data_IF_712343957897
#
_entry.id   IF_712343957897
#
_cell.length_a   1.000
_cell.length_b   1.000
_cell.length_c   1.000
_cell.angle_alpha   90.00
_cell.angle_beta   90.00
_cell.angle_gamma   90.00
#
_symmetry.space_group_name_H-M   'P 1'
#
loop_
_entity.id
_entity.type
_entity.pdbx_description
1 polymer ?
#
# COMPACT_ATOMS: atom_id res chain seq x y z
N UNK A 1 13.13 -1.51 25.81
CA UNK A 1 13.21 -2.57 24.26
C UNK A 1 13.21 -1.79 22.81
N UNK A 2 13.49 -2.43 22.40
CA UNK A 2 13.28 -1.74 20.73
C UNK A 2 13.12 -2.97 20.00
N UNK A 3 12.29 -2.66 19.33
CA UNK A 3 11.90 -3.76 18.20
C UNK A 3 11.47 -2.98 16.65
N UNK A 4 12.00 -3.65 15.90
CA UNK A 4 11.80 -3.12 14.61
C UNK A 4 10.91 -4.61 13.57
N UNK A 5 10.05 -3.66 12.83
CA UNK A 5 9.48 -4.70 11.86
C UNK A 5 9.36 -3.64 10.40
N UNK A 6 9.92 -4.47 9.31
CA UNK A 6 9.95 -4.58 7.87
C UNK A 6 9.43 -5.12 7.24
N UNK A 7 8.71 -4.17 6.33
CA UNK A 7 7.47 -5.07 5.71
C UNK A 7 7.62 -5.08 4.19
N UNK A 8 7.77 -6.20 3.30
CA UNK A 8 8.05 -6.08 1.81
C UNK A 8 6.71 -6.25 1.25
N UNK A 9 6.16 -4.60 0.42
CA UNK A 9 4.82 -5.07 -0.26
C UNK A 9 5.23 -4.98 -1.52
N UNK A 10 3.90 -5.01 -2.19
CA UNK A 10 4.02 -4.95 -3.81
C UNK A 10 4.76 -3.66 -4.27
N UNK A 11 4.74 -2.59 -3.72
CA UNK A 11 5.05 -1.22 -4.28
C UNK A 11 5.91 -0.34 -3.40
N UNK A 12 6.30 -0.88 -2.21
CA UNK A 12 7.62 -0.44 -1.69
C UNK A 12 7.92 -1.37 -0.17
N UNK A 13 8.83 -0.90 0.55
CA UNK A 13 9.61 -1.67 1.82
C UNK A 13 8.94 -0.14 2.39
N UNK A 14 8.75 -1.35 3.95
CA UNK A 14 8.39 0.11 4.92
C UNK A 14 9.00 -0.57 6.38
N UNK A 15 9.50 0.65 7.41
CA UNK A 15 9.57 -0.03 8.51
C UNK A 15 9.42 0.82 9.81
N UNK A 16 9.23 0.51 10.83
CA UNK A 16 9.03 1.03 11.95
C UNK A 16 9.50 0.46 13.19
N UNK A 17 10.47 1.46 14.04
CA UNK A 17 11.10 1.04 14.87
C UNK A 17 10.19 1.66 16.52
N UNK A 18 10.33 0.48 17.41
CA UNK A 18 9.08 0.89 18.49
C UNK A 18 9.81 0.95 19.70
N UNK A 19 9.49 1.52 20.64
CA UNK A 19 9.77 1.44 22.13
C UNK A 19 8.97 0.65 22.93
N UNK A 20 9.40 -0.55 23.68
CA UNK A 20 8.54 -0.93 24.40
C UNK A 20 8.86 -0.90 26.25
N UNK A 21 8.22 -0.01 26.83
CA UNK A 21 8.72 0.50 28.48
C UNK A 21 6.97 0.03 29.14
N UNK A 22 7.17 -0.79 30.21
CA UNK A 22 6.42 -0.91 31.19
C UNK A 22 4.61 -1.44 30.24
N UNK A 23 4.77 -2.06 29.46
CA UNK A 23 3.45 -2.68 28.67
C UNK A 23 3.37 -1.86 27.44
N UNK A 24 3.77 -0.51 27.59
CA UNK A 24 2.99 0.61 26.42
C UNK A 24 4.38 0.64 25.11
N UNK A 25 3.85 0.37 23.90
CA UNK A 25 4.44 0.32 22.86
C UNK A 25 4.50 1.84 22.09
N UNK A 26 5.49 2.50 21.95
CA UNK A 26 5.14 3.43 21.21
C UNK A 26 6.14 3.44 20.02
N UNK A 27 6.09 4.02 19.11
CA UNK A 27 6.15 4.13 17.58
C UNK A 27 7.22 4.68 17.59
N UNK A 28 8.48 5.31 17.54
CA UNK A 28 9.85 6.20 17.77
C UNK A 28 10.19 6.79 16.49
N UNK A 29 9.49 5.53 15.35
CA UNK A 29 10.77 6.14 14.18
C UNK A 29 9.58 5.23 13.21
N UNK A 30 9.47 5.96 11.65
CA UNK A 30 8.87 5.08 10.36
C UNK A 30 9.50 5.76 9.74
N UNK A 31 9.52 4.57 8.76
CA UNK A 31 10.55 5.37 6.89
C UNK A 31 9.46 4.28 5.93
N UNK A 32 10.21 4.70 4.73
CA UNK A 32 9.62 3.95 3.79
C UNK A 32 10.41 4.35 2.44
N UNK A 33 10.88 3.33 1.67
CA UNK A 33 11.22 3.50 0.34
C UNK A 33 10.38 2.99 -0.77
N UNK A 34 10.17 4.00 -1.66
CA UNK A 34 9.35 3.18 -2.96
C UNK A 34 10.17 2.20 -3.59
N UNK A 35 9.77 0.94 -3.94
CA UNK A 35 10.45 0.19 -4.54
C UNK A 35 9.70 -1.04 -4.50
N UNK A 36 9.03 -0.71 -5.86
CA UNK A 36 8.01 -1.15 -6.88
C UNK A 36 8.00 -2.76 -7.38
N UNK A 37 8.81 -3.23 -6.58
CA UNK A 37 9.32 -5.23 -6.70
C UNK A 37 8.64 -5.77 -8.43
N UNK A 38 7.34 -5.22 -8.53
CA UNK A 38 6.69 -5.80 -9.76
C UNK A 38 7.08 -5.08 -11.00
N UNK A 39 7.73 -4.24 -11.18
CA UNK A 39 8.58 -3.68 -12.04
C UNK A 39 9.90 -4.44 -12.51
N UNK A 40 10.01 -5.49 -11.56
CA UNK A 40 11.03 -6.28 -12.12
C UNK A 40 11.14 -7.82 -11.78
N UNK A 41 9.65 -8.16 -12.03
CA UNK A 41 8.52 -9.24 -12.57
C UNK A 41 9.24 -9.69 -13.81
N UNK A 42 9.61 -10.60 -14.26
CA UNK A 42 9.93 -11.06 -15.60
C UNK A 42 9.14 -12.75 -15.39
N UNK A 43 7.99 -12.88 -15.83
CA UNK A 43 7.03 -13.94 -15.92
C UNK A 43 6.22 -13.87 -14.33
N UNK A 44 6.81 -15.23 -13.54
CA UNK A 44 6.50 -15.27 -12.06
C UNK A 44 7.52 -15.28 -10.89
N UNK A 45 8.90 -14.62 -11.95
CA UNK A 45 9.86 -14.68 -11.13
C UNK A 45 10.66 -12.93 -10.99
N UNK A 46 10.98 -12.67 -9.78
CA UNK A 46 11.91 -11.67 -9.40
C UNK A 46 13.06 -11.70 -9.99
N UNK A 47 13.65 -10.59 -10.73
CA UNK A 47 15.35 -10.83 -11.77
C UNK A 47 15.82 -10.06 -10.72
N UNK A 48 17.31 -10.82 -11.03
CA UNK A 48 18.28 -11.07 -10.34
C UNK A 48 18.81 -9.53 -9.78
N UNK A 49 18.61 -8.33 -11.25
CA UNK A 49 18.68 -6.60 -10.25
C UNK A 49 17.42 -6.29 -9.51
N UNK A 50 16.17 -7.18 -9.62
CA UNK A 50 15.22 -6.95 -8.38
C UNK A 50 15.48 -7.40 -7.44
N UNK A 51 16.10 -8.21 -7.08
CA UNK A 51 16.84 -9.32 -5.81
C UNK A 51 17.67 -7.85 -5.44
N UNK A 52 19.03 -7.62 -6.36
CA UNK A 52 19.80 -6.99 -5.55
C UNK A 52 18.94 -5.25 -4.98
N UNK A 53 18.40 -4.93 -5.94
CA UNK A 53 17.80 -3.98 -5.03
C UNK A 53 17.12 -4.06 -3.70
N UNK A 54 16.26 -4.80 -3.55
CA UNK A 54 15.43 -5.27 -2.59
C UNK A 54 16.63 -5.19 -1.23
N UNK A 55 17.72 -6.05 -1.34
CA UNK A 55 19.11 -6.27 -0.67
C UNK A 55 19.30 -5.27 -0.01
N UNK A 56 19.67 -4.08 -1.09
CA UNK A 56 20.47 -2.98 -1.26
C UNK A 56 19.66 -1.65 0.02
N UNK A 57 17.87 -2.26 -1.08
CA UNK A 57 17.30 -1.44 0.58
C UNK A 57 17.05 -2.06 1.74
N UNK A 58 17.33 -3.27 1.85
CA UNK A 58 17.19 -4.27 3.08
C UNK A 58 17.76 -3.64 3.97
N UNK A 59 19.97 -3.44 3.65
CA UNK A 59 20.39 -3.18 4.18
C UNK A 59 20.44 -1.82 4.89
N UNK A 60 20.37 -1.15 3.93
CA UNK A 60 20.28 0.36 4.57
C UNK A 60 19.13 0.72 5.51
N UNK A 61 18.06 -0.20 5.81
CA UNK A 61 16.66 -0.21 6.19
C UNK A 61 17.77 -1.00 8.22
N UNK A 62 18.23 -2.18 7.80
CA UNK A 62 19.09 -2.69 8.61
C UNK A 62 19.83 -1.95 9.44
N UNK A 63 20.42 -1.10 8.57
CA UNK A 63 21.58 -0.34 9.28
C UNK A 63 21.14 1.25 9.71
N UNK A 64 19.75 1.38 9.76
CA UNK A 64 18.63 2.23 10.30
C UNK A 64 18.41 1.98 11.57
N UNK A 65 17.85 0.44 11.79
CA UNK A 65 17.26 -0.28 13.07
C UNK A 65 18.95 -0.29 13.90
N UNK A 66 19.40 -0.70 13.90
CA UNK A 66 20.83 -0.77 14.79
C UNK A 66 21.18 0.69 15.00
N UNK A 67 21.53 1.58 14.17
CA UNK A 67 21.12 2.98 14.49
C UNK A 67 20.09 3.29 15.51
N UNK A 68 19.56 3.12 15.32
CA UNK A 68 18.04 3.48 16.67
C UNK A 68 18.01 2.41 17.62
N UNK A 69 18.92 1.46 18.09
CA UNK A 69 19.35 0.55 18.82
C UNK A 69 17.76 -0.51 19.16
N UNK A 70 17.53 -0.92 17.56
CA UNK A 70 16.50 -2.03 17.65
C UNK A 70 17.35 -3.15 18.62
N UNK A 71 16.90 -4.17 19.33
CA UNK A 71 17.26 -5.15 19.30
C UNK A 71 16.85 -6.20 18.52
N UNK A 72 15.71 -6.30 18.02
CA UNK A 72 15.17 -7.44 17.38
C UNK A 72 14.68 -7.06 15.60
N UNK A 73 14.54 -7.14 15.07
CA UNK A 73 14.37 -7.03 13.84
C UNK A 73 13.71 -8.35 12.28
N UNK A 74 12.45 -8.20 12.96
CA UNK A 74 11.59 -8.53 12.15
C UNK A 74 11.26 -8.63 10.44
N UNK A 75 11.81 -8.93 9.73
CA UNK A 75 11.26 -9.10 8.42
C UNK A 75 10.31 -9.56 7.90
N UNK A 76 9.14 -9.30 7.34
CA UNK A 76 7.89 -9.64 6.71
C UNK A 76 7.52 -9.15 5.64
N UNK A 77 6.76 -10.37 5.05
CA UNK A 77 6.31 -10.64 3.09
C UNK A 77 5.07 -10.29 3.41
N UNK A 78 4.33 -9.80 2.29
CA UNK A 78 3.13 -9.94 1.91
C UNK A 78 2.85 -10.50 0.74
N UNK A 79 1.85 -9.39 0.26
CA UNK A 79 1.26 -10.06 -1.24
C UNK A 79 2.54 -9.84 -2.01
N UNK A 80 3.59 -9.11 -1.92
CA UNK A 80 4.97 -8.47 -2.98
C UNK A 80 5.59 -9.93 -3.26
N UNK A 81 5.59 -11.02 -2.46
CA UNK A 81 6.68 -12.49 -2.82
C UNK A 81 5.61 -13.59 -3.06
N UNK A 82 4.69 -13.53 -2.66
CA UNK A 82 3.66 -14.54 -2.59
C UNK A 82 3.74 -15.51 -3.41
N UNK A 83 3.28 -15.23 -4.30
CA UNK A 83 3.23 -15.96 -5.77
C UNK A 83 4.63 -15.31 -6.85
N UNK A 84 5.81 -15.67 -6.48
CA UNK A 84 7.03 -15.45 -7.57
C UNK A 84 7.79 -16.77 -7.08
N UNK A 85 7.52 -17.59 -8.41
CA UNK A 85 7.99 -18.85 -8.30
C UNK A 85 9.76 -18.74 -7.93
N UNK A 86 10.33 -18.18 -8.16
CA UNK A 86 11.90 -18.12 -7.51
C UNK A 86 12.19 -17.56 -5.62
N UNK A 87 11.08 -17.51 -5.21
CA UNK A 87 10.92 -17.67 -3.99
C UNK A 87 11.84 -18.00 -2.53
N UNK A 88 12.38 -19.13 -3.19
CA UNK A 88 13.54 -19.14 -1.79
C UNK A 88 15.01 -18.99 -2.37
N UNK A 89 15.06 -18.55 -3.81
CA UNK A 89 16.42 -18.09 -4.24
C UNK A 89 16.24 -16.33 -3.70
N UNK A 90 15.13 -15.81 -3.68
CA UNK A 90 15.03 -14.73 -2.97
C UNK A 90 14.87 -14.63 -1.95
N UNK A 91 14.89 -15.24 -1.13
CA UNK A 91 14.40 -15.86 0.73
C UNK A 91 16.40 -16.00 1.05
N UNK A 92 16.97 -16.86 0.45
CA UNK A 92 18.13 -17.17 0.27
C UNK A 92 19.15 -16.30 0.49
N UNK A 93 19.33 -15.79 -0.30
CA UNK A 93 19.77 -14.17 -0.99
C UNK A 93 19.42 -13.08 0.03
N UNK A 94 18.88 -12.78 0.39
CA UNK A 94 18.03 -11.76 1.43
C UNK A 94 18.75 -11.89 2.81
N UNK A 95 18.74 -13.22 3.09
CA UNK A 95 19.19 -14.23 4.45
C UNK A 95 20.83 -14.05 4.29
N UNK A 96 21.54 -14.38 3.11
CA UNK A 96 22.83 -14.37 2.91
C UNK A 96 23.64 -12.49 2.91
N UNK A 97 22.97 -11.70 2.57
CA UNK A 97 23.53 -10.70 2.14
C UNK A 97 22.96 -9.93 3.03
N UNK A 98 22.12 -10.38 3.80
CA UNK A 98 21.81 -9.12 5.03
C UNK A 98 21.61 -9.35 6.24
N UNK A 99 21.64 -10.82 6.07
CA UNK A 99 21.24 -11.70 7.61
C UNK A 99 19.30 -11.48 8.40
N UNK A 100 18.71 -11.19 7.60
CA UNK A 100 17.33 -10.61 8.18
C UNK A 100 16.91 -11.89 7.54
N UNK A 101 16.43 -12.81 8.04
CA UNK A 101 14.83 -14.22 7.76
C UNK A 101 13.68 -13.53 7.29
N UNK A 102 13.01 -14.11 6.38
CA UNK A 102 11.96 -13.56 5.94
C UNK A 102 10.70 -14.04 6.22
N UNK A 103 10.11 -13.75 7.00
CA UNK A 103 9.07 -13.93 7.29
C UNK A 103 7.49 -13.98 6.18
N UNK A 104 6.73 -15.38 6.15
CA UNK A 104 5.92 -14.66 4.99
C UNK A 104 4.32 -14.89 5.99
N UNK A 105 3.56 -13.71 5.51
CA UNK A 105 2.30 -13.71 6.02
C UNK A 105 1.80 -13.96 4.96
N UNK A 106 0.28 -14.55 5.28
CA UNK A 106 -0.57 -14.84 4.23
C UNK A 106 -1.56 -13.71 4.33
N UNK A 107 -2.11 -13.60 3.50
CA UNK A 107 -3.98 -12.35 3.28
C UNK A 107 -4.55 -12.40 4.77
N UNK A 108 -4.96 -13.79 5.34
CA UNK A 108 -5.78 -13.62 6.55
C UNK A 108 -5.14 -12.95 7.84
N UNK A 109 -3.52 -13.72 8.00
CA UNK A 109 -2.78 -12.70 8.79
C UNK A 109 -2.43 -10.91 8.39
N UNK A 110 -2.15 -10.72 7.38
CA UNK A 110 -2.31 -9.52 6.58
C UNK A 110 -3.19 -8.53 7.27
N UNK A 111 -4.55 -9.34 6.80
CA UNK A 111 -6.10 -8.69 7.53
C UNK A 111 -5.84 -8.80 8.99
N UNK A 112 -5.55 -9.70 9.85
CA UNK A 112 -5.83 -9.47 11.29
C UNK A 112 -4.49 -8.51 11.87
N UNK A 113 -3.40 -8.18 11.08
CA UNK A 113 -2.68 -6.95 11.57
C UNK A 113 -3.04 -6.04 11.46
N UNK A 114 -3.36 -5.65 10.46
CA UNK A 114 -4.76 -4.44 10.24
C UNK A 114 -5.59 -4.04 11.25
N UNK A 115 -6.68 -5.30 11.58
CA UNK A 115 -7.41 -5.16 12.67
C UNK A 115 -6.81 -4.81 13.67
N UNK A 116 -5.60 -5.62 14.53
CA UNK A 116 -5.54 -5.86 15.34
C UNK A 116 -4.63 -4.12 15.90
N UNK A 117 -4.01 -3.85 14.94
CA UNK A 117 -3.47 -2.11 14.36
C UNK A 117 -4.78 -1.42 14.82
N UNK A 118 -5.85 -1.00 14.52
CA UNK A 118 -6.52 -0.41 14.45
C UNK A 118 -8.16 -0.76 15.46
N UNK A 119 -7.89 -1.43 16.48
CA UNK A 119 -9.18 -2.04 17.32
C UNK A 119 -9.60 -0.83 17.76
N UNK A 120 -8.99 -0.34 17.78
CA UNK A 120 -9.08 1.41 18.75
C UNK A 120 -10.22 2.13 18.39
N UNK A 121 -10.57 1.80 16.85
CA UNK A 121 -11.50 2.51 15.99
C UNK A 121 -13.13 1.49 16.00
N UNK A 122 -12.84 0.65 16.72
CA UNK A 122 -14.19 -0.34 16.72
C UNK A 122 -15.03 0.03 17.27
N UNK A 123 -14.70 1.67 18.81
CA UNK A 123 -15.61 2.30 19.11
C UNK A 123 -16.25 3.33 18.10
N UNK A 124 -15.98 3.61 17.17
CA UNK A 124 -16.86 4.56 16.42
C UNK A 124 -18.12 3.95 15.97
N UNK A 125 -18.90 4.69 15.19
CA UNK A 125 -20.43 4.11 15.04
C UNK A 125 -19.90 3.10 13.77
N UNK A 126 -20.46 1.80 13.86
CA UNK A 126 -20.80 1.15 12.90
C UNK A 126 -19.41 1.34 12.28
N UNK A 127 -17.92 0.41 12.62
CA UNK A 127 -16.88 0.98 11.19
C UNK A 127 -16.37 -0.33 10.70
N UNK A 128 -16.01 0.10 9.49
CA UNK A 128 -15.18 -0.56 8.50
C UNK A 128 -13.54 -0.45 8.19
N UNK A 129 -12.89 -1.18 8.57
CA UNK A 129 -11.79 -1.30 8.19
C UNK A 129 -11.62 -1.52 6.41
N UNK A 130 -10.81 -0.32 5.52
CA UNK A 130 -10.18 -1.02 4.23
C UNK A 130 -8.62 -0.60 4.27
N UNK A 131 -8.38 -1.56 4.39
CA UNK A 131 -6.84 -1.32 3.15
C UNK A 131 -6.84 -1.78 1.66
N UNK A 132 -6.39 -0.36 0.79
CA UNK A 132 -6.10 -0.93 -0.90
C UNK A 132 -4.94 -1.20 -1.26
N UNK A 133 -4.17 -2.33 -1.00
CA UNK A 133 -3.33 -3.02 -1.80
C UNK A 133 -2.72 -2.44 -3.01
N UNK A 134 -1.48 -2.64 -3.32
CA UNK A 134 -0.90 -2.52 -5.06
C UNK A 134 -1.41 -4.22 -5.22
N UNK A 135 -1.84 -5.52 -4.60
CA UNK A 135 -1.81 -6.60 -4.58
C UNK A 135 -3.05 -7.47 -4.44
N UNK A 136 -3.85 -6.70 -3.21
CA UNK A 136 -4.61 -7.12 -2.50
C UNK A 136 -5.58 -6.01 -2.02
N UNK A 137 -6.54 -6.44 -1.48
CA UNK A 137 -7.88 -5.22 -0.76
C UNK A 137 -8.39 -6.23 0.47
N UNK A 138 -8.06 -5.35 1.75
CA UNK A 138 -8.54 -5.89 2.93
C UNK A 138 -9.46 -5.04 2.97
N UNK A 139 -10.87 -6.13 3.96
CA UNK A 139 -12.08 -5.34 4.24
C UNK A 139 -12.49 -6.19 5.74
N UNK A 140 -12.64 -5.33 6.84
CA UNK A 140 -12.95 -6.24 7.94
C UNK A 140 -14.08 -5.23 8.47
N UNK A 141 -14.86 -6.30 9.00
CA UNK A 141 -16.06 -5.28 10.19
C UNK A 141 -15.41 -5.09 11.40
N UNK A 142 -15.10 -4.32 11.75
CA UNK A 142 -14.01 -3.86 13.57
C UNK A 142 -15.35 -4.11 14.23
N UNK A 143 -16.63 -3.77 13.95
CA UNK A 143 -17.56 -4.12 15.22
C UNK A 143 -17.70 -5.20 15.38
N UNK A 144 -17.77 -5.91 14.84
CA UNK A 144 -17.56 -7.56 15.36
C UNK A 144 -16.63 -7.92 15.57
N UNK A 145 -15.20 -7.55 15.63
CA UNK A 145 -14.47 -7.88 16.70
C UNK A 145 -13.63 -9.62 16.37
N UNK A 146 -13.87 -9.63 14.69
CA UNK A 146 -13.91 -11.43 14.83
C UNK A 146 -12.94 -11.29 13.77
N UNK A 147 -12.46 -12.63 13.57
CA UNK A 147 -11.30 -12.79 12.29
C UNK A 147 -12.02 -13.34 11.43
N UNK A 148 -13.42 -13.84 11.36
CA UNK A 148 -13.81 -14.61 11.06
C UNK A 148 -14.73 -13.18 9.60
N UNK A 149 -14.94 -11.88 9.99
CA UNK A 149 -14.92 -11.09 9.20
C UNK A 149 -14.51 -10.58 8.34
N UNK A 150 -13.38 -11.28 8.76
CA UNK A 150 -12.18 -10.53 8.09
C UNK A 150 -11.64 -11.48 6.36
N UNK A 151 -12.26 -10.32 5.05
CA UNK A 151 -11.55 -10.89 3.84
C UNK A 151 -10.64 -10.01 3.10
N UNK A 152 -10.12 -10.88 2.70
CA UNK A 152 -8.51 -10.57 1.63
C UNK A 152 -9.33 -10.98 0.37
N UNK A 153 -9.04 -9.60 -0.73
CA UNK A 153 -9.20 -10.40 -2.09
C UNK A 153 -7.61 -10.35 -2.27
N UNK A 154 -7.27 -11.52 -3.62
CA UNK A 154 -6.31 -11.25 -4.42
C UNK A 154 -6.37 -10.91 -5.31
N UNK A 155 -6.93 -9.53 -5.44
CA UNK A 155 -6.19 -8.58 -6.34
C UNK A 155 -6.46 -6.79 -5.72
N UNK A 156 -5.36 -6.16 -6.56
CA UNK A 156 -5.34 -4.66 -5.94
C UNK A 156 -5.53 -3.50 -7.01
N UNK A 157 -4.83 -2.04 -6.48
CA UNK A 157 -5.01 -1.22 -7.13
C UNK A 157 -4.31 -1.32 -8.57
N UNK A 158 -3.24 -2.40 -8.58
CA UNK A 158 -1.85 -2.31 -9.70
C UNK A 158 -2.67 -3.29 -10.04
N UNK A 159 -2.99 -4.42 -9.75
CA UNK A 159 -3.98 -5.94 -10.89
C UNK A 159 -5.37 -4.75 -11.45
N UNK A 160 -6.25 -4.39 -10.76
CA UNK A 160 -7.11 -3.08 -11.73
C UNK A 160 -6.72 -2.29 -12.54
N UNK A 161 -5.34 -1.63 -12.16
CA UNK A 161 -4.95 -0.92 -13.19
C UNK A 161 -4.76 -1.34 -14.49
N UNK A 162 -3.70 -2.26 -14.41
CA UNK A 162 -3.19 -2.89 -15.92
C UNK A 162 -4.26 -4.02 -16.38
N UNK A 163 -5.53 -4.29 -15.87
CA UNK A 163 -6.79 -5.02 -16.53
C UNK A 163 -7.61 -4.05 -17.02
N UNK A 164 -7.79 -2.95 -16.55
CA UNK A 164 -8.72 -1.77 -17.00
C UNK A 164 -8.43 -0.55 -17.45
N UNK A 165 -7.27 0.23 -17.65
CA UNK A 165 -7.03 0.84 -17.45
C UNK A 165 -5.84 1.02 -18.63
N UNK A 166 -6.19 1.86 -19.85
CA UNK A 166 -4.98 2.03 -21.30
C UNK A 166 -4.06 3.19 -20.94
N UNK A 167 -4.51 4.71 -20.69
CA UNK A 167 -3.64 5.31 -20.42
C UNK A 167 -3.30 5.43 -18.85
N UNK A 168 -3.05 6.58 -18.42
CA UNK A 168 -2.34 7.41 -16.81
C UNK A 168 -3.85 6.87 -16.00
N UNK A 169 -4.95 7.61 -16.51
CA UNK A 169 -6.17 7.81 -15.54
C UNK A 169 -7.35 7.05 -15.85
N UNK A 170 -8.50 6.22 -15.40
CA UNK A 170 -9.43 5.63 -15.80
C UNK A 170 -10.25 6.83 -15.89
N UNK A 171 -10.57 6.44 -17.52
CA UNK A 171 -12.02 6.71 -18.21
C UNK A 171 -13.14 6.55 -17.26
N UNK A 172 -14.13 6.97 -18.17
CA UNK A 172 -15.85 6.83 -17.38
C UNK A 172 -15.94 5.30 -17.86
N UNK A 173 -15.62 4.39 -18.77
CA UNK A 173 -16.26 3.06 -19.02
C UNK A 173 -15.27 2.50 -18.48
N UNK A 174 -13.70 2.90 -18.22
CA UNK A 174 -13.00 1.85 -17.48
C UNK A 174 -13.49 2.43 -16.30
N UNK A 175 -14.00 2.85 -15.82
CA UNK A 175 -14.26 3.32 -13.88
C UNK A 175 -15.47 2.58 -13.78
N UNK A 176 -16.39 2.61 -14.83
CA UNK A 176 -17.57 2.15 -14.79
C UNK A 176 -17.02 0.48 -15.03
N UNK A 177 -16.22 -0.06 -15.58
CA UNK A 177 -15.45 -2.02 -15.71
C UNK A 177 -15.20 -2.35 -14.46
N UNK A 178 -13.98 -1.11 -13.84
CA UNK A 178 -13.18 -1.88 -12.44
C UNK A 178 -14.65 -1.48 -11.10
N UNK A 179 -15.47 -0.67 -11.40
CA UNK A 179 -16.71 -0.85 -10.41
C UNK A 179 -17.81 -2.21 -10.30
N UNK A 180 -17.42 -2.65 -11.71
CA UNK A 180 -18.38 -3.74 -11.62
C UNK A 180 -17.51 -5.18 -11.48
N UNK A 181 -16.30 -4.69 -12.00
CA UNK A 181 -15.57 -5.96 -11.32
C UNK A 181 -15.70 -6.06 -9.68
N UNK A 182 -15.18 -5.40 -8.77
CA UNK A 182 -14.84 -5.20 -7.62
C UNK A 182 -16.32 -5.57 -6.85
N UNK A 183 -17.73 -5.27 -7.64
CA UNK A 183 -18.73 -5.14 -7.26
C UNK A 183 -19.23 -6.93 -7.36
N UNK A 184 -18.87 -7.41 -8.56
CA UNK A 184 -18.97 -9.14 -8.86
C UNK A 184 -18.21 -9.79 -7.66
N UNK A 185 -16.89 -8.95 -7.41
CA UNK A 185 -16.03 -9.83 -6.54
C UNK A 185 -16.45 -10.10 -4.90
N UNK A 186 -16.98 -8.74 -4.52
CA UNK A 186 -17.81 -8.48 -3.42
C UNK A 186 -18.97 -9.15 -2.83
N UNK A 187 -19.97 -9.08 -4.18
CA UNK A 187 -21.03 -10.06 -4.26
C UNK A 187 -20.83 -11.67 -3.72
N UNK A 188 -20.16 -12.30 -4.67
CA UNK A 188 -19.60 -13.29 -4.19
C UNK A 188 -18.73 -13.75 -2.83
N UNK A 189 -18.47 -12.97 -2.29
CA UNK A 189 -17.98 -12.92 -0.61
C UNK A 189 -18.60 -12.19 -0.03
N UNK A 190 -20.29 -12.50 0.04
CA UNK A 190 -21.15 -12.51 0.67
C UNK A 190 -20.80 -10.67 1.87
N UNK A 191 -19.70 -9.80 1.13
CA UNK A 191 -19.67 -8.54 1.63
C UNK A 191 -21.20 -7.60 1.18
N UNK A 192 -21.73 -6.72 2.54
CA UNK A 192 -22.36 -5.79 2.85
C UNK A 192 -22.90 -4.85 1.79
N UNK A 193 -23.82 -5.18 1.42
CA UNK A 193 -24.09 -4.20 0.54
C UNK A 193 -24.68 -2.40 0.93
N UNK A 194 -25.51 -2.47 1.26
CA UNK A 194 -26.11 -1.10 1.43
C UNK A 194 -25.97 -0.66 3.29
N UNK A 195 -25.83 0.58 3.36
CA UNK A 195 -26.26 1.43 5.04
C UNK A 195 -26.03 0.10 6.08
N UNK A 196 -24.89 -0.64 6.58
CA UNK A 196 -24.63 -1.21 7.05
C UNK A 196 -23.42 -0.65 7.82
N UNK A 197 -22.54 0.55 7.29
CA UNK A 197 -21.35 0.78 8.22
C UNK A 197 -21.66 2.59 7.70
N UNK A 198 -20.81 3.81 8.96
CA UNK A 198 -21.31 4.53 8.70
C UNK A 198 -19.92 5.28 9.00
N UNK A 199 -18.81 4.79 9.23
CA UNK A 199 -17.53 5.56 9.85
C UNK A 199 -16.21 4.26 8.81
N UNK A 200 -15.95 4.56 7.52
CA UNK A 200 -14.64 3.93 7.13
C UNK A 200 -12.95 4.46 7.80
N UNK A 201 -12.61 3.23 8.21
CA UNK A 201 -10.96 3.32 8.61
C UNK A 201 -10.61 2.58 7.78
N UNK A 202 -9.49 4.03 7.00
CA UNK A 202 -8.43 3.71 5.90
C UNK A 202 -7.41 3.57 6.18
N UNK A 203 -6.73 1.91 6.25
CA UNK A 203 -5.34 1.96 6.38
C UNK A 203 -4.57 2.10 5.16
N UNK A 204 -3.22 1.72 5.39
CA UNK A 204 -2.28 1.27 4.03
C UNK A 204 -2.12 3.09 3.53
N UNK A 205 -0.66 2.61 2.77
CA UNK A 205 0.14 3.49 2.20
C UNK A 205 -0.95 4.35 0.94
N UNK A 206 -1.46 3.93 0.28
CA UNK A 206 -2.35 4.37 -0.99
C UNK A 206 -3.41 5.26 -0.48
N UNK A 207 -4.21 4.84 1.14
CA UNK A 207 -5.03 5.35 1.76
C UNK A 207 -4.78 7.14 1.92
N UNK A 208 -3.43 6.81 2.50
CA UNK A 208 -2.51 7.91 3.64
C UNK A 208 -2.15 8.91 2.14
N UNK A 209 -1.72 8.24 1.21
CA UNK A 209 -1.66 9.18 -0.01
C UNK A 209 -3.13 10.17 -0.47
N UNK A 210 -3.87 9.23 -0.09
CA UNK A 210 -5.36 10.12 -0.93
C UNK A 210 -5.94 11.09 -0.02
N UNK A 211 -5.05 10.99 1.77
CA UNK A 211 -5.88 12.03 2.58
C UNK A 211 -4.44 12.85 2.12
N UNK A 212 -3.07 12.84 2.11
CA UNK A 212 -2.55 14.36 1.73
C UNK A 212 -2.90 14.90 0.26
N UNK A 213 -3.38 13.83 -0.88
CA UNK A 213 -3.92 14.70 -1.57
C UNK A 213 -5.56 15.78 -1.42
N UNK A 214 -6.19 14.88 -0.51
CA UNK A 214 -7.43 15.95 0.07
C UNK A 214 -6.78 16.97 1.25
N UNK A 215 -6.12 16.91 1.62
CA UNK A 215 -5.26 18.09 2.73
C UNK A 215 -4.93 19.11 1.75
N UNK A 216 -4.14 18.98 0.65
CA UNK A 216 -3.91 20.24 -0.31
C UNK A 216 -5.21 20.65 -0.90
N UNK A 217 -5.75 19.50 -1.47
CA UNK A 217 -7.30 19.78 -2.41
C UNK A 217 -8.15 20.82 -1.12
N UNK A 218 -8.45 20.57 0.19
CA UNK A 218 -8.99 21.54 0.96
C UNK A 218 -8.46 22.38 1.67
N UNK A 219 -7.49 22.28 1.22
CA UNK A 219 -6.84 23.51 1.87
C UNK A 219 -6.54 23.35 3.64
N UNK A 220 -6.61 22.03 4.19
CA UNK A 220 -6.75 21.75 5.61
C UNK A 220 -5.50 21.49 6.00
N UNK A 221 -5.53 22.31 7.63
CA UNK A 221 -4.18 22.13 8.03
C UNK A 221 -3.86 20.43 8.31
N UNK A 222 -2.75 19.57 8.46
CA UNK A 222 -3.00 18.44 9.12
C UNK A 222 -2.86 18.55 10.37
N UNK A 223 -4.15 17.38 10.90
CA UNK A 223 -4.54 17.19 12.13
C UNK A 223 -4.25 16.23 13.21
N UNK A 224 -4.22 15.99 14.05
CA UNK A 224 -3.55 14.76 14.94
C UNK A 224 -4.74 13.24 14.24
N UNK A 225 -6.04 13.93 14.04
CA UNK A 225 -6.65 12.60 13.69
C UNK A 225 -7.13 13.15 12.39
N UNK A 226 -6.79 11.97 11.56
CA UNK A 226 -7.02 12.76 10.10
C UNK A 226 -8.70 12.16 9.62
N UNK A 227 -9.68 13.20 9.62
CA UNK A 227 -10.63 13.00 9.15
C UNK A 227 -11.82 13.80 8.21
N UNK A 228 -12.00 12.58 7.56
CA UNK A 228 -13.07 13.35 6.20
C UNK A 228 -14.31 13.06 5.92
N UNK A 229 -15.51 13.97 6.24
CA UNK A 229 -16.71 14.15 5.46
C UNK A 229 -16.49 13.50 4.19
N UNK A 230 -17.41 12.26 3.54
CA UNK A 230 -17.59 11.34 2.64
C UNK A 230 -17.94 12.47 1.55
N UNK A 231 -19.15 13.51 1.76
CA UNK A 231 -19.60 14.65 1.11
C UNK A 231 -18.32 15.96 0.50
N UNK A 232 -16.82 16.07 1.42
CA UNK A 232 -15.82 16.46 0.74
C UNK A 232 -15.23 15.52 0.10
N UNK A 233 -15.00 13.84 0.49
CA UNK A 233 -14.24 13.33 0.00
C UNK A 233 -14.77 12.99 -1.97
N UNK A 234 -15.95 12.98 -1.87
CA UNK A 234 -16.74 12.62 -3.15
C UNK A 234 -16.23 13.87 -4.14
N UNK A 235 -15.99 15.45 -3.85
CA UNK A 235 -15.99 16.26 -4.26
C UNK A 235 -13.99 16.31 -5.03
N UNK A 236 -13.39 15.72 -4.00
CA UNK A 236 -11.91 15.51 -4.33
C UNK A 236 -11.93 14.40 -5.41
N UNK A 237 -12.69 13.47 -5.27
CA UNK A 237 -12.67 12.31 -6.39
C UNK A 237 -13.24 12.97 -7.69
N UNK A 238 -14.38 13.84 -7.30
CA UNK A 238 -14.59 14.42 -9.06
C UNK A 238 -13.52 14.95 -9.38
N UNK A 239 -13.03 15.57 -9.27
CA UNK A 239 -11.50 16.44 -9.29
C UNK A 239 -10.27 15.42 -9.86
N UNK A 240 -10.28 14.59 -9.29
CA UNK A 240 -9.52 13.50 -9.59
C UNK A 240 -9.65 12.77 -10.61
N UNK A 241 -10.77 12.54 -11.07
CA UNK A 241 -11.31 11.80 -12.64
C UNK A 241 -11.54 12.67 -13.52
N UNK A 242 -12.12 13.92 -13.27
CA UNK A 242 -12.15 15.19 -14.51
C UNK A 242 -11.33 16.23 -14.62
N UNK A 243 -10.37 16.19 -12.98
CA UNK A 243 -10.09 17.72 -13.22
C UNK A 243 -9.01 17.97 -14.11
N UNK A 244 -9.04 19.15 -14.59
CA UNK A 244 -7.54 19.70 -15.67
C UNK A 244 -6.09 19.68 -14.78
N UNK A 245 -6.55 19.54 -13.21
CA UNK A 245 -5.04 20.05 -12.42
C UNK A 245 -4.66 19.02 -11.95
N UNK A 246 -5.43 17.64 -12.34
CA UNK A 246 -5.29 16.49 -11.17
C UNK A 246 -3.93 16.02 -11.00
N UNK A 247 -3.35 15.96 -12.41
CA UNK A 247 -1.89 15.53 -12.41
C UNK A 247 -1.07 16.38 -11.23
N UNK A 248 -1.40 17.60 -11.41
CA UNK A 248 -0.35 18.78 -10.43
C UNK A 248 -0.25 18.87 -8.98
N UNK A 249 -1.96 18.05 -8.29
CA UNK A 249 -2.47 18.10 -7.16
C UNK A 249 -1.76 16.31 -6.66
N UNK A 250 -1.90 15.47 -7.52
CA UNK A 250 -1.50 14.22 -7.05
C UNK A 250 0.35 14.60 -7.57
N UNK A 251 1.15 14.97 -7.91
CA UNK A 251 2.15 15.13 -8.01
C UNK A 251 2.96 15.71 -7.16
N UNK A 252 2.17 16.87 -6.37
CA UNK A 252 2.25 17.27 -5.57
C UNK A 252 2.41 16.83 -4.12
N UNK A 253 1.58 15.56 -3.85
CA UNK A 253 1.34 14.87 -2.56
C UNK A 253 1.53 13.33 -2.71
N UNK A 254 1.75 12.74 -4.27
CA UNK A 254 1.89 11.62 -3.59
C UNK A 254 2.64 11.27 -5.34
N UNK A 255 4.01 11.07 -5.39
CA UNK A 255 4.30 11.10 -7.41
C UNK A 255 4.29 9.54 -7.51
N UNK A 256 4.72 8.99 -6.24
CA UNK A 256 4.78 7.58 -6.58
C UNK A 256 3.73 7.04 -6.49
N UNK A 257 2.13 7.63 -6.52
CA UNK A 257 0.91 6.48 -6.65
C UNK A 257 0.53 7.27 -8.09
N UNK A 258 0.92 8.09 -8.60
CA UNK A 258 0.60 8.73 -9.85
C UNK A 258 -0.73 8.15 -10.03
N UNK A 259 -0.28 6.82 -10.83
CA UNK A 259 -1.06 5.97 -11.87
C UNK A 259 -2.05 4.64 -10.69
N UNK A 260 -1.77 5.02 -9.65
CA UNK A 260 -2.88 4.36 -8.69
C UNK A 260 -3.78 5.50 -8.21
N UNK A 261 -3.62 6.60 -8.04
CA UNK A 261 -4.71 7.70 -7.41
C UNK A 261 -6.28 7.26 -8.24
N UNK A 262 -6.13 7.74 -9.94
CA UNK A 262 -7.00 7.33 -10.08
C UNK A 262 -8.05 6.38 -9.93
N UNK A 263 -7.11 4.97 -9.95
CA UNK A 263 -7.92 4.20 -9.87
C UNK A 263 -8.59 3.55 -8.25
N UNK A 264 -7.54 4.28 -7.19
CA UNK A 264 -8.51 4.30 -5.63
C UNK A 264 -9.66 4.84 -5.94
N UNK A 265 -9.35 6.39 -6.20
CA UNK A 265 -10.18 6.97 -6.15
C UNK A 265 -12.22 6.47 -6.89
N UNK A 266 -11.80 5.53 -7.67
CA UNK A 266 -12.58 4.99 -8.55
C UNK A 266 -13.20 3.57 -7.22
N UNK A 267 -12.09 3.17 -6.75
CA UNK A 267 -12.38 1.71 -5.83
C UNK A 267 -13.21 2.60 -4.54
N UNK A 268 -12.87 3.48 -3.89
CA UNK A 268 -13.02 4.11 -2.80
C UNK A 268 -14.70 4.72 -2.74
N UNK A 269 -14.91 5.58 -3.66
CA UNK A 269 -15.94 6.44 -4.18
C UNK A 269 -17.41 4.97 -4.41
N UNK A 270 -16.35 3.92 -4.56
CA UNK A 270 -17.37 2.56 -5.07
C UNK A 270 -17.73 2.17 -3.42
N UNK A 271 -16.82 2.06 -2.92
CA UNK A 271 -16.80 1.34 -1.50
C UNK A 271 -17.75 2.47 -0.81
N UNK A 272 -17.31 3.53 -0.74
CA UNK A 272 -18.33 4.40 0.42
C UNK A 272 -19.72 4.48 0.04
N UNK A 273 -20.09 4.21 -1.30
CA UNK A 273 -21.35 4.44 -1.76
C UNK A 273 -22.49 2.98 -1.34
N UNK A 274 -21.63 1.94 -1.69
CA UNK A 274 -21.88 0.75 -1.20
C UNK A 274 -22.27 0.52 0.18
N UNK A 275 -20.99 0.56 0.86
CA UNK A 275 -21.32 0.82 2.51
C UNK A 275 -22.05 1.66 3.11
N UNK A 276 -22.48 2.61 2.60
CA UNK A 276 -23.16 3.99 3.06
C UNK A 276 -21.88 4.86 4.10
N UNK A 277 -21.09 5.05 3.80
CA UNK A 277 -19.82 5.53 4.73
C UNK A 277 -20.55 7.20 5.08
N UNK A 278 -20.15 7.80 5.74
CA UNK A 278 -20.36 9.38 6.07
C UNK A 278 -19.16 9.67 6.51
N UNK A 279 -18.67 8.97 7.42
CA UNK A 279 -17.00 9.54 7.80
C UNK A 279 -16.08 8.63 7.51
N UNK A 280 -15.02 9.09 7.23
CA UNK A 280 -13.48 8.66 6.93
C UNK A 280 -12.54 9.30 7.89
N UNK A 281 -11.94 8.22 8.42
CA UNK A 281 -10.68 7.86 8.89
C UNK A 281 -9.12 7.44 8.76
N UNK A 282 -8.53 8.25 8.92
CA UNK A 282 -6.89 7.68 7.99
C UNK A 282 -5.97 7.34 8.96
N UNK A 283 -6.31 5.86 9.16
CA UNK A 283 -4.83 5.69 10.00
C UNK A 283 -3.57 5.90 9.60
N UNK A 284 -2.41 6.38 10.31
CA UNK A 284 -1.29 5.46 10.50
C UNK A 284 -1.01 4.45 10.68
N UNK A 285 -1.40 3.08 11.45
CA UNK A 285 -0.69 1.97 11.42
C UNK A 285 -1.78 1.12 10.65
N UNK A 286 -0.71 0.49 10.70
CA UNK A 286 -1.40 -1.20 9.45
C UNK A 286 -0.07 -2.46 10.00
N UNK A 287 -0.12 -3.02 9.06
CA UNK A 287 0.38 -4.60 9.28
C UNK A 287 1.76 -4.28 10.16
N UNK A 288 2.62 -3.78 9.90
CA UNK A 288 3.80 -3.78 10.98
C UNK A 288 3.68 -3.68 12.20
N UNK A 289 2.63 -2.54 12.68
CA UNK A 289 2.40 -1.85 13.73
C UNK A 289 1.21 -2.98 14.78
N UNK A 290 0.26 -3.72 13.80
CA UNK A 290 -0.49 -5.06 14.16
C UNK A 290 0.44 -6.54 14.44
N UNK A 291 1.50 -6.70 13.13
CA UNK A 291 2.71 -7.94 13.15
C UNK A 291 3.15 -7.87 14.64
N UNK A 292 3.86 -6.57 14.91
CA UNK A 292 4.39 -6.38 16.24
C UNK A 292 3.82 -6.37 17.42
N UNK A 293 2.38 -6.11 17.68
CA UNK A 293 1.48 -5.99 18.56
C UNK A 293 1.52 -7.72 18.72
N UNK A 294 0.89 -8.47 17.90
CA UNK A 294 0.69 -9.47 17.62
C UNK A 294 2.12 -11.03 18.22
N UNK A 295 2.71 -10.72 17.96
CA UNK A 295 4.38 -10.83 18.28
C UNK A 295 4.60 -10.50 19.58
N UNK A 296 4.50 -9.10 20.46
CA UNK A 296 4.31 -9.21 22.07
C UNK A 296 3.32 -9.81 22.51
N UNK A 297 2.02 -9.89 22.15
CA UNK A 297 1.01 -10.90 23.07
C UNK A 297 1.30 -12.09 22.69
N UNK A 298 2.55 -12.70 21.99
CA UNK A 298 2.33 -14.46 22.15
C UNK A 298 1.57 -14.64 21.02
N UNK A 299 1.20 -14.37 20.40
CA UNK A 299 -0.40 -14.79 19.56
C UNK A 299 0.15 -14.68 17.80
N UNK A 300 1.43 -14.37 17.44
CA UNK A 300 2.37 -14.38 16.25
C UNK A 300 3.96 -15.00 16.98
N UNK A 301 3.98 -15.97 15.67
CA UNK A 301 5.61 -15.86 15.91
C UNK A 301 6.65 -15.66 14.33
N UNK A 302 7.56 -15.70 14.55
CA UNK A 302 8.63 -15.43 13.30
C UNK A 302 10.17 -15.26 14.18
N UNK A 303 10.88 -15.43 12.46
CA UNK A 303 11.87 -15.36 12.96
C UNK A 303 12.49 -14.06 12.97
N UNK A 304 13.72 -13.39 13.52
CA UNK A 304 14.17 -12.04 13.58
C UNK A 304 15.13 -12.34 13.80
N UNK A 305 16.26 -10.96 13.27
CA UNK A 305 17.35 -10.88 13.68
C UNK A 305 17.74 -10.50 15.03
N UNK A 306 18.37 -10.78 15.91
CA UNK A 306 19.05 -10.28 17.09
C UNK A 306 20.39 -9.63 16.65
N UNK A 307 20.18 -8.14 17.23
CA UNK A 307 21.03 -7.60 16.94
C UNK A 307 22.09 -7.13 18.26
N UNK A 308 21.84 -7.84 19.47
CA UNK A 308 22.77 -7.89 20.12
C UNK A 308 23.60 -9.82 19.94
N UNK A 309 23.15 -10.52 19.57
CA UNK A 309 23.82 -12.13 19.71
C UNK A 309 24.55 -12.33 17.60
N UNK A 310 24.02 -11.22 16.76
CA UNK A 310 23.68 -11.02 15.69
C UNK A 310 23.41 -12.00 14.63
N UNK A 311 22.52 -12.69 15.20
CA UNK A 311 22.48 -14.13 14.60
C UNK A 311 20.80 -14.15 14.26
N UNK A 312 20.23 -15.36 13.50
CA UNK A 312 18.89 -15.23 13.34
C UNK A 312 18.15 -15.91 14.63
N UNK A 313 17.23 -15.76 15.62
CA UNK A 313 16.81 -16.64 16.58
C UNK A 313 15.14 -16.41 16.31
N UNK A 314 14.59 -17.00 17.00
CA UNK A 314 13.26 -16.78 16.95
C UNK A 314 12.51 -18.15 16.47
N UNK A 315 11.47 -18.44 16.19
CA UNK A 315 10.77 -19.94 15.58
C UNK A 315 10.29 -19.59 14.12
N UNK A 316 10.26 -20.41 13.47
CA UNK A 316 9.60 -20.39 11.86
C UNK A 316 8.39 -20.53 12.20
N UNK A 317 7.85 -19.94 11.11
CA UNK A 317 6.15 -20.02 11.07
C UNK A 317 5.47 -20.68 10.09
N UNK A 318 4.84 -21.80 10.57
CA UNK A 318 3.86 -22.53 9.77
C UNK A 318 3.13 -21.81 8.97
N UNK A 319 3.38 -21.83 7.72
CA UNK A 319 2.21 -21.50 6.81
C UNK A 319 1.11 -22.39 6.98
N UNK A 320 -0.36 -22.15 6.73
CA UNK A 320 -1.20 -23.07 6.11
C UNK A 320 -0.96 -23.20 4.67
N UNK A 321 -1.13 -24.56 4.22
CA UNK A 321 -1.00 -24.89 2.72
C UNK A 321 -1.79 -23.79 2.01
N UNK A 322 -1.41 -23.49 0.76
CA UNK A 322 -2.02 -22.48 -0.08
C UNK A 322 -3.28 -23.53 -0.25
N UNK A 323 -4.60 -22.75 -0.31
CA UNK A 323 -5.42 -23.14 -0.09
C UNK A 323 -5.63 -22.56 -2.41
N UNK A 324 -5.25 -23.11 -2.95
CA UNK A 324 -5.35 -22.37 -4.29
C UNK A 324 -6.39 -21.56 -4.59
N UNK A 325 -7.02 -20.64 -4.32
CA UNK A 325 -8.07 -20.07 -5.00
C UNK A 325 -8.54 -19.77 -6.44
N UNK A 326 -7.48 -20.10 -7.15
CA UNK A 326 -7.13 -20.11 -8.53
C UNK A 326 -7.87 -20.80 -9.44
N UNK A 327 -8.38 -21.96 -8.86
CA UNK A 327 -8.89 -23.22 -9.77
C UNK A 327 -10.15 -23.12 -10.25
N UNK A 328 -11.30 -21.63 -10.29
CA UNK A 328 -12.46 -21.38 -10.45
C UNK A 328 -12.18 -20.55 -12.00
N UNK A 329 -11.43 -20.94 -13.05
CA UNK A 329 -11.79 -20.86 -14.44
C UNK A 329 -12.83 -21.25 -15.14
N UNK A 330 -14.07 -20.63 -15.46
CA UNK A 330 -15.32 -21.15 -16.34
C UNK A 330 -15.30 -22.17 -16.77
N UNK A 331 -15.69 -23.04 -16.07
CA UNK A 331 -16.52 -24.25 -16.88
C UNK A 331 -17.80 -24.33 -16.84
N UNK A 332 -18.65 -23.90 -18.21
CA UNK A 332 -19.77 -23.76 -18.68
C UNK A 332 -20.22 -25.01 -18.91
N UNK A 333 -21.15 -25.38 -18.08
CA UNK A 333 -21.74 -26.36 -17.77
C UNK A 333 -22.18 -27.11 -19.04
N UNK A 334 -21.71 -28.87 -19.19
CA UNK A 334 -22.67 -29.52 -20.14
C UNK A 334 -23.51 -30.27 -19.50
N UNK A 335 -24.29 -30.29 -18.77
CA UNK A 335 -25.69 -30.97 -18.18
C UNK A 335 -25.36 -32.59 -19.30
N UNK A 336 -24.64 -33.71 -18.56
CA UNK A 336 -24.84 -35.03 -19.16
C UNK A 336 -25.83 -35.97 -18.36
N UNK A 337 -26.94 -36.07 -19.07
CA UNK A 337 -27.64 -37.26 -18.69
C UNK A 337 -27.30 -38.77 -18.16
N UNK A 338 -27.88 -39.03 -17.10
CA UNK A 338 -28.21 -39.94 -16.26
C UNK A 338 -27.81 -41.33 -16.97
N UNK A 339 -27.54 -42.48 -16.81
CA UNK A 339 -27.53 -43.80 -17.41
C UNK A 339 -27.05 -44.75 -16.27
N UNK A 340 -27.17 -45.28 -15.97
CA UNK A 340 -26.77 -46.17 -15.04
C UNK A 340 -26.31 -47.80 -15.49
N UNK A 341 -25.40 -48.25 -14.99
CA UNK A 341 -24.67 -48.79 -14.82
C UNK A 341 -23.42 -49.57 -14.19
N UNK A 342 -23.71 -50.63 -13.44
CA UNK A 342 -23.60 -51.89 -12.81
C UNK A 342 -21.86 -51.90 -12.38
N UNK A 343 -21.33 -52.37 -11.44
CA UNK A 343 -20.30 -52.64 -11.06
C UNK A 343 -19.63 -54.13 -11.60
N UNK A 344 -18.14 -53.91 -11.81
CA UNK A 344 -17.66 -55.20 -11.10
C UNK A 344 -15.84 -54.74 -11.25
N UNK A 345 -14.95 -55.60 -10.19
CA UNK A 345 -13.91 -54.83 -9.97
C UNK A 345 -13.20 -55.91 -10.99
N UNK A 346 -11.52 -55.19 -11.08
CA UNK A 346 -10.59 -55.89 -11.69
C UNK A 346 -9.15 -54.95 -11.29
N UNK A 347 -8.40 -56.55 -10.72
CA UNK A 347 -7.57 -56.28 -10.21
C UNK A 347 -5.76 -55.38 -10.79
N UNK A 348 -5.55 -54.89 -9.65
CA UNK A 348 -4.30 -54.72 -9.76
C UNK A 348 -3.21 -55.25 -10.78
N UNK A 349 -2.02 -55.25 -11.68
CA UNK A 349 -0.56 -55.51 -12.28
C UNK A 349 0.43 -54.76 -11.69
N UNK A 350 1.61 -55.48 -11.36
CA UNK A 350 2.96 -55.37 -10.94
C UNK A 350 3.38 -54.35 -11.78
N UNK A 351 4.64 -54.36 -11.36
CA UNK A 351 6.16 -53.30 -11.96
C UNK A 351 6.28 -53.85 -13.42
N UNK A 352 7.07 -53.06 -14.33
CA UNK A 352 7.72 -53.12 -15.02
C UNK A 352 9.36 -52.62 -15.12
N UNK A 353 10.14 -52.59 -14.48
CA UNK A 353 11.23 -51.79 -14.86
C UNK A 353 11.81 -51.61 -16.13
N UNK A 354 12.66 -50.83 -16.64
CA UNK A 354 13.80 -50.55 -17.24
C UNK A 354 13.86 -49.44 -18.59
N UNK A 355 14.33 -48.65 -18.79
CA UNK A 355 15.41 -48.61 -19.97
C UNK A 355 15.71 -46.38 -19.56
N UNK A 356 16.86 -46.04 -19.06
CA UNK A 356 17.62 -45.26 -19.74
C UNK A 356 17.63 -44.94 -21.47
N UNK A 357 17.49 -44.15 -21.83
CA UNK A 357 18.10 -44.16 -23.55
C UNK A 357 18.16 -42.12 -22.86
N UNK A 358 19.37 -42.08 -22.90
CA UNK A 358 19.96 -40.73 -22.90
C UNK A 358 19.78 -40.33 -25.04
N UNK A 359 18.86 -39.23 -24.77
CA UNK A 359 18.96 -38.09 -25.50
C UNK A 359 20.06 -36.51 -25.88
N UNK A 360 20.68 -36.81 -26.54
CA UNK A 360 21.54 -35.57 -26.98
C UNK A 360 20.80 -34.47 -27.12
N UNK A 361 21.69 -33.20 -26.37
CA UNK A 361 21.06 -32.12 -26.72
C UNK A 361 21.34 -31.53 -27.96
N UNK A 362 20.88 -30.78 -28.52
CA UNK A 362 21.54 -30.20 -29.76
C UNK A 362 21.81 -28.69 -29.06
N UNK A 363 23.05 -28.61 -30.03
CA UNK A 363 24.19 -27.66 -30.06
C UNK A 363 23.15 -26.19 -30.23
N UNK A 364 23.84 -25.22 -28.99
CA UNK A 364 23.39 -23.92 -29.54
C UNK A 364 24.11 -23.40 -31.10
N UNK A 365 23.14 -22.63 -31.75
CA UNK A 365 23.27 -21.49 -33.08
C UNK A 365 24.85 -20.59 -32.49
N UNK A 366 25.93 -20.45 -33.37
CA UNK A 366 26.75 -19.53 -33.61
C UNK A 366 26.58 -18.07 -33.88
N UNK A 367 26.61 -17.13 -32.78
CA UNK A 367 27.11 -15.58 -33.20
C UNK A 367 26.93 -15.25 -34.62
N UNK A 368 26.08 -14.97 -35.03
CA UNK A 368 25.85 -14.17 -36.32
C UNK A 368 26.45 -12.68 -36.16
N UNK A 369 27.53 -12.65 -36.81
CA UNK A 369 28.51 -11.35 -37.32
C UNK A 369 27.77 -10.26 -37.32
N UNK A 370 28.04 -9.04 -37.16
CA UNK A 370 27.87 -7.48 -37.15
C UNK A 370 27.93 -7.25 -38.37
N UNK A 371 27.29 -6.72 -39.16
CA UNK A 371 27.57 -5.93 -40.40
C UNK A 371 28.51 -4.57 -40.18
N UNK A 372 29.45 -4.96 -41.04
CA UNK A 372 30.82 -3.38 -41.33
C UNK A 372 29.94 -2.41 -41.45
N UNK A 373 29.48 -1.08 -40.88
CA UNK A 373 29.52 -0.01 -41.25
C UNK A 373 30.24 0.80 -42.17
N UNK A 374 30.01 0.99 -43.67
CA UNK A 374 31.11 1.37 -44.92
C UNK A 374 30.48 2.88 -44.20
N UNK A 375 32.28 3.60 -43.96
CA UNK A 375 32.54 4.68 -44.02
C UNK A 375 32.92 5.17 -45.50
N UNK A 376 31.59 6.08 -45.77
CA UNK A 376 32.08 7.42 -46.91
C UNK A 376 32.32 9.01 -45.69
N UNK A 377 33.65 8.98 -46.51
CA UNK A 377 34.45 10.38 -46.29
C UNK A 377 33.94 11.39 -46.96
N UNK A 378 32.98 12.11 -46.79
CA UNK A 378 33.30 13.66 -47.64
C UNK A 378 33.94 14.69 -46.93
N UNK A 379 35.09 14.77 -47.17
CA UNK A 379 35.44 16.50 -46.51
C UNK A 379 34.48 17.96 -47.41
N UNK A 380 34.69 18.56 -46.69
CA UNK A 380 34.39 20.35 -46.91
C UNK A 380 35.19 20.61 -45.48
N UNK A 381 35.66 21.69 -46.72
CA UNK A 381 36.40 22.89 -45.71
C UNK A 381 35.64 23.80 -45.08
N UNK A 382 36.24 24.56 -43.99
CA UNK A 382 35.36 25.70 -43.27
C UNK A 382 35.47 27.04 -43.92
N UNK A 383 34.60 27.80 -44.12
CA UNK A 383 34.64 28.79 -44.46
C UNK A 383 34.56 29.84 -43.36
N UNK A 384 35.52 30.90 -43.36
CA UNK A 384 35.88 32.25 -42.58
C UNK A 384 34.94 33.17 -42.15
N UNK A 385 35.27 33.56 -41.10
CA UNK A 385 34.63 34.93 -40.22
C UNK A 385 34.25 36.07 -40.77
N UNK A 386 33.07 36.54 -41.10
CA UNK A 386 33.23 37.87 -41.40
C UNK A 386 32.59 38.35 -39.50
N UNK A 387 33.25 39.61 -39.44
CA UNK A 387 32.36 40.55 -38.16
C UNK A 387 31.79 41.30 -39.26
N UNK A 388 30.74 41.51 -38.08
CA UNK A 388 29.67 43.14 -38.19
C UNK A 388 29.33 43.42 -37.11
N UNK A 389 30.20 44.72 -37.02
CA UNK A 389 29.90 45.57 -35.49
C UNK A 389 28.50 46.24 -35.92
N UNK A 390 27.47 45.79 -34.70
CA UNK A 390 27.30 47.20 -34.57
C UNK A 390 25.80 47.41 -34.13
N UNK A 391 24.94 48.03 -33.15
CA UNK A 391 24.47 48.70 -32.53
C UNK A 391 23.14 47.58 -31.32
N UNK A 392 23.72 48.53 -30.51
CA UNK A 392 23.64 48.39 -29.19
C UNK A 392 21.16 48.83 -28.92
N UNK A 393 20.79 48.25 -28.70
CA UNK A 393 19.62 48.10 -28.73
C UNK A 393 18.98 48.17 -27.10
N UNK A 394 18.12 49.69 -26.77
CA UNK A 394 18.09 49.95 -25.33
C UNK A 394 17.24 49.05 -24.56
N UNK A 395 17.65 48.75 -23.35
CA UNK A 395 16.94 48.60 -22.46
C UNK A 395 15.16 49.01 -21.86
N UNK A 396 14.26 48.78 -21.72
CA UNK A 396 13.39 49.51 -20.96
C UNK A 396 13.50 50.27 -19.60
N UNK A 397 13.25 50.60 -18.70
CA UNK A 397 13.74 50.61 -17.76
C UNK A 397 12.17 50.24 -16.66
N UNK A 398 12.25 49.74 -15.41
CA UNK A 398 11.20 49.25 -14.56
C UNK A 398 11.01 50.52 -14.00
N UNK A 399 9.35 50.63 -13.34
CA UNK A 399 8.71 51.38 -12.89
C UNK A 399 9.15 51.55 -11.59
N UNK A 400 9.52 52.68 -10.96
CA UNK A 400 10.03 53.28 -9.49
C UNK A 400 8.48 53.07 -8.64
N UNK A 401 8.81 52.23 -7.60
CA UNK A 401 7.94 52.40 -6.30
C UNK A 401 7.51 53.64 -5.65
N UNK A 402 5.93 53.99 -5.63
CA UNK A 402 5.78 55.08 -4.90
C UNK A 402 5.31 54.90 -3.43
N UNK A 403 5.62 55.80 -2.52
CA UNK A 403 5.95 55.79 -1.46
C UNK A 403 3.98 56.53 -0.69
N UNK A 404 3.70 55.51 0.19
CA UNK A 404 2.58 56.21 1.04
C UNK A 404 2.42 56.94 1.38
N UNK A 405 0.91 57.69 0.63
CA UNK A 405 0.19 59.04 1.31
C UNK A 405 -0.25 58.61 2.66
N UNK A 406 -0.20 59.68 3.63
CA UNK A 406 -0.93 59.49 5.32
C UNK A 406 -1.93 59.96 4.52
N UNK A 407 -3.64 59.78 5.41
CA UNK A 407 -4.59 60.34 5.59
C UNK A 407 -5.54 59.71 6.76
N UNK A 408 -5.43 59.75 8.03
CA UNK A 408 -6.55 60.90 9.08
C UNK A 408 -7.34 59.95 9.30
N UNK A 409 -7.52 59.87 10.69
CA UNK A 409 -8.31 59.30 11.87
C UNK A 409 -9.61 59.86 11.33
N UNK A 410 -10.62 59.15 11.89
CA UNK A 410 -11.98 59.78 12.67
C UNK A 410 -13.06 58.59 13.05
N UNK A 411 -13.94 58.51 13.89
CA UNK A 411 -13.39 58.75 15.45
C UNK A 411 -13.97 57.16 16.40
N UNK A 412 -13.78 57.45 17.39
CA UNK A 412 -14.56 56.25 18.41
C UNK A 412 -15.66 56.58 18.69
N UNK A 413 -16.37 55.04 18.99
CA UNK A 413 -17.86 55.18 19.18
C UNK A 413 -17.72 54.12 20.30
N UNK A 414 -17.76 54.67 21.32
CA UNK A 414 -17.86 54.28 22.57
C UNK A 414 -19.55 53.36 23.13
N UNK A 415 -19.66 52.39 23.14
CA UNK A 415 -20.41 51.49 23.53
C UNK A 415 -20.63 50.86 25.02
N UNK A 416 -20.95 51.26 26.10
CA UNK A 416 -21.77 51.07 27.24
C UNK A 416 -21.66 49.00 27.07
N UNK A 417 -20.81 48.63 28.56
CA UNK A 417 -21.29 47.64 29.38
C UNK A 417 -22.39 47.76 30.09
N UNK A 418 -22.76 46.39 29.82
CA UNK A 418 -24.21 46.01 30.65
C UNK A 418 -23.99 44.48 31.58
N UNK A 419 -23.19 44.55 32.52
CA UNK A 419 -23.17 43.99 33.22
C UNK A 419 -24.47 42.99 33.87
N UNK A 420 -24.74 41.78 33.45
CA UNK A 420 -25.77 40.54 34.41
C UNK A 420 -25.17 39.41 34.97
N UNK A 421 -24.77 39.86 36.31
CA UNK A 421 -24.89 38.12 37.18
C UNK A 421 -25.86 37.21 36.16
N UNK A 422 -25.42 36.18 36.30
CA UNK A 422 -26.16 34.94 37.29
C UNK A 422 -25.31 33.79 36.91
N UNK A 423 -24.60 33.38 38.44
CA UNK A 423 -24.36 32.39 39.35
C UNK A 423 -25.06 30.65 38.73
N UNK A 424 -23.81 29.62 38.80
CA UNK A 424 -23.53 28.97 39.39
C UNK A 424 -24.89 27.83 38.80
N UNK A 425 -24.39 26.64 38.05
CA UNK A 425 -24.28 25.09 38.67
C UNK A 425 -23.09 24.36 38.39
N UNK A 426 -22.59 24.02 39.45
CA UNK A 426 -21.64 23.07 39.27
C UNK A 426 -22.02 21.20 39.24
N UNK A 427 -22.35 20.63 38.51
CA UNK A 427 -21.86 19.02 38.54
C UNK A 427 -21.11 18.50 39.07
N UNK A 428 -21.23 17.29 39.94
CA UNK A 428 -19.83 16.60 40.01
C UNK A 428 -19.50 15.44 39.70
N UNK A 429 -18.05 15.37 38.79
CA UNK A 429 -17.41 14.26 38.58
C UNK A 429 -17.79 13.16 39.82
N UNK A 430 -17.83 11.68 38.77
CA UNK A 430 -18.22 10.08 39.82
C UNK A 430 -16.56 9.87 39.97
N UNK A 431 -16.56 9.75 41.79
CA UNK A 431 -15.23 9.03 42.33
C UNK A 431 -14.92 7.46 41.68
N UNK A 432 -14.03 7.42 42.12
CA UNK A 432 -13.09 6.28 41.09
C UNK A 432 -13.78 5.28 42.71
N UNK A 433 -14.22 4.15 42.64
CA UNK A 433 -14.77 3.93 43.96
C UNK A 433 -13.55 1.76 43.14
N UNK A 434 -12.74 1.99 43.65
CA UNK A 434 -11.81 0.26 43.53
C UNK A 434 -12.93 -0.54 44.31
N UNK A 435 -12.39 -1.89 43.89
CA UNK A 435 -13.09 -3.25 44.45
C UNK A 435 -11.29 -3.96 44.70
N UNK A 436 -10.85 -4.17 45.65
CA UNK A 436 -10.16 -5.07 45.94
C UNK A 436 -10.72 -6.16 45.97
N UNK A 437 -10.82 -7.37 45.60
CA UNK A 437 -10.43 -9.34 45.33
C UNK A 437 -10.01 -9.86 44.44
#
# INVERSE_FOLDING_TARGET
MNYSVIDISSSSLSMIVASTEKNKTEIVFKDRVALSLVHYLYGHCLSARGIDKLVDCLRGMKETCERLGSERCYLISTAALRHIENFEEVRLRVLQDTGLPVNFIDGSTEAYCDYVANIYYSSCERPVLIDLGGKSIEICDLGKQSREEMRCFSFGLLDLYRKFVKNIYPDEEEAKAIRKFVGRKFDRADIPAAGVYSTAVMVGATNAAMYDIYADFADEKATEVKTIRYKKFKKLVGRLLTGEDRSKLILNNAPEKFHLVGVAAVVLKFLFKRFGVDNIVVSDRGVKEGYLELVLRGEETGLYYDFRKKTVDGSERVLPPLIDTQGEGDKKGKRAKSAGGKTKPVKSPQKAQNEAKEAEMPAAPEEASAPKARRTRRSRKPAEEKREEGKAAEVPAAPRRGRPRKSAAAPVAERKTKSADKAKDEAPMPENNGINE
#
